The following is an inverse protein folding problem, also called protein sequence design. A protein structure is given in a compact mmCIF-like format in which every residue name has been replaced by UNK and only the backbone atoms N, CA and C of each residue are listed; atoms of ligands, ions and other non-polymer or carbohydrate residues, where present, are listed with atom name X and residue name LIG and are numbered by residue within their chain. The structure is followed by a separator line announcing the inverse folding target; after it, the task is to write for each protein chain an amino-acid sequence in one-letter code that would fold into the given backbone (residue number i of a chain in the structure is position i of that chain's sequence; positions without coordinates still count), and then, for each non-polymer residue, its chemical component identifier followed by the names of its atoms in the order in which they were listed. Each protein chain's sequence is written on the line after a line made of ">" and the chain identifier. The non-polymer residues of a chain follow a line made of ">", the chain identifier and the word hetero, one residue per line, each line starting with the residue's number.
data_IF_433831092755
#
_entry.id   IF_433831092755
#
_cell.length_a   1.000
_cell.length_b   1.000
_cell.length_c   1.000
_cell.angle_alpha   90.00
_cell.angle_beta   90.00
_cell.angle_gamma   90.00
#
_symmetry.space_group_name_H-M   'P 1'
#
loop_
_entity.id
_entity.type
_entity.pdbx_description
1 polymer ?
#
# COMPACT_ATOMS: atom_id res chain seq x y z
N UNK A 1 -2.30 -18.10 13.64
CA UNK A 1 -1.94 -17.22 13.81
C UNK A 1 -1.92 -15.92 12.90
N UNK A 2 -2.07 -14.24 13.44
CA UNK A 2 -2.04 -13.65 12.70
C UNK A 2 -1.16 -13.55 12.37
N UNK A 3 -0.55 -13.17 10.65
CA UNK A 3 0.97 -12.59 10.49
C UNK A 3 0.76 -10.96 9.65
N UNK A 4 1.83 -10.41 9.68
CA UNK A 4 1.96 -9.51 9.78
C UNK A 4 3.20 -8.80 8.52
N UNK A 5 3.00 -7.74 8.18
CA UNK A 5 4.13 -7.54 7.08
C UNK A 5 4.03 -5.49 7.84
N UNK A 6 5.31 -4.56 7.49
CA UNK A 6 5.56 -3.21 7.44
C UNK A 6 5.25 -2.78 6.04
N UNK A 7 4.91 -1.24 5.49
CA UNK A 7 4.96 -0.82 4.54
C UNK A 7 5.37 0.39 4.58
N UNK A 8 6.11 0.66 3.85
CA UNK A 8 7.18 1.80 3.78
C UNK A 8 6.41 2.97 3.21
N UNK A 9 5.87 4.56 3.63
CA UNK A 9 5.16 5.19 2.61
C UNK A 9 6.01 6.05 2.96
N UNK A 10 5.78 7.35 2.07
CA UNK A 10 6.21 8.68 2.21
C UNK A 10 5.41 9.64 1.70
N UNK A 11 5.13 10.93 2.93
CA UNK A 11 3.76 12.18 2.42
C UNK A 11 4.77 13.03 2.36
N UNK A 12 4.02 14.09 1.52
CA UNK A 12 4.44 15.57 1.70
C UNK A 12 2.74 16.31 1.09
N UNK A 13 2.52 17.04 1.86
CA UNK A 13 1.55 17.81 2.01
C UNK A 13 1.73 19.45 1.62
N UNK A 14 0.99 20.00 1.12
CA UNK A 14 1.49 21.16 0.88
C UNK A 14 -0.20 22.38 1.50
N UNK A 15 -0.16 23.29 0.51
CA UNK A 15 -1.77 24.27 0.35
C UNK A 15 -3.12 23.59 -0.40
N UNK A 16 -2.49 23.05 -1.20
CA UNK A 16 -3.53 22.23 -2.20
C UNK A 16 -3.24 21.30 -2.21
N UNK A 17 -2.29 20.33 -2.15
CA UNK A 17 -2.61 18.74 -2.01
C UNK A 17 -1.55 18.18 -1.09
N UNK A 18 -2.12 17.14 -0.65
CA UNK A 18 -0.93 15.40 -0.29
C UNK A 18 -0.90 14.90 -1.29
N UNK A 19 0.70 14.24 -1.72
CA UNK A 19 1.05 13.21 -2.01
C UNK A 19 1.47 12.08 -1.29
N UNK A 20 1.18 10.92 -1.54
CA UNK A 20 2.12 9.90 -0.71
C UNK A 20 2.10 8.67 -1.75
N UNK A 21 3.76 8.27 -1.37
CA UNK A 21 4.61 7.36 -2.18
C UNK A 21 4.81 6.11 -1.33
N UNK A 22 4.19 4.89 -2.02
CA UNK A 22 4.31 3.40 -1.30
C UNK A 22 6.18 3.07 -1.47
N UNK A 23 7.00 3.45 -0.72
CA UNK A 23 8.38 2.77 -1.03
C UNK A 23 8.64 1.75 -0.98
N UNK A 24 8.03 0.57 -0.01
CA UNK A 24 8.69 -0.72 -0.07
C UNK A 24 7.83 -1.42 0.83
N UNK A 25 7.69 -2.86 0.70
CA UNK A 25 7.25 -3.90 1.66
C UNK A 25 8.60 -4.51 2.48
N UNK A 26 7.86 -4.51 3.93
CA UNK A 26 9.12 -5.10 4.62
C UNK A 26 8.94 -6.27 5.99
N UNK A 27 9.65 -7.50 5.84
CA UNK A 27 9.36 -8.23 7.20
C UNK A 27 10.09 -7.99 8.64
N UNK A 28 10.79 -6.91 8.38
CA UNK A 28 12.29 -6.33 9.23
C UNK A 28 12.65 -4.74 9.66
N UNK A 29 12.19 -4.44 10.45
CA UNK A 29 12.25 -3.06 10.78
C UNK A 29 13.94 -2.40 10.90
N UNK A 30 14.60 -3.30 10.75
CA UNK A 30 16.06 -2.60 10.46
C UNK A 30 16.55 -2.94 9.33
N UNK A 31 15.87 -3.93 8.47
CA UNK A 31 15.89 -3.94 6.91
C UNK A 31 15.00 -2.25 6.41
N UNK A 32 13.80 -1.97 7.01
CA UNK A 32 13.57 -0.80 6.81
C UNK A 32 13.86 0.18 6.93
N UNK A 33 14.61 0.41 8.11
CA UNK A 33 15.48 1.49 8.21
C UNK A 33 16.75 1.85 7.68
N UNK A 34 17.29 1.13 7.34
CA UNK A 34 18.13 1.05 6.09
C UNK A 34 17.53 1.74 4.78
N UNK A 35 16.69 0.74 4.95
CA UNK A 35 16.06 1.67 3.16
C UNK A 35 15.46 2.83 3.25
N UNK A 36 15.00 3.38 4.06
CA UNK A 36 14.52 4.82 4.60
C UNK A 36 15.83 5.71 4.61
N UNK A 37 16.94 4.98 5.45
CA UNK A 37 18.08 6.10 5.11
C UNK A 37 18.57 6.33 4.07
N UNK A 38 18.66 5.55 3.06
CA UNK A 38 18.89 5.25 1.39
C UNK A 38 18.08 6.40 0.61
N UNK A 39 16.73 5.94 0.97
CA UNK A 39 15.57 6.98 0.32
C UNK A 39 16.00 8.56 0.26
N UNK A 40 16.17 8.69 1.96
CA UNK A 40 17.13 9.80 2.22
C UNK A 40 18.25 10.69 1.22
N UNK A 41 18.61 9.65 0.14
CA UNK A 41 19.81 10.09 -0.94
C UNK A 41 19.12 10.90 -1.75
N UNK A 42 17.67 10.62 -2.14
CA UNK A 42 16.74 10.96 -3.41
C UNK A 42 15.79 12.54 -3.22
N UNK A 43 16.46 12.86 -4.03
CA UNK A 43 15.53 14.30 -4.10
C UNK A 43 13.91 14.04 -3.95
N UNK A 44 13.24 14.63 -3.33
CA UNK A 44 11.80 14.94 -2.65
C UNK A 44 11.73 14.46 -1.17
N UNK A 45 12.27 12.78 -1.24
CA UNK A 45 12.80 12.31 0.45
C UNK A 45 13.08 13.42 1.07
N UNK A 46 14.33 13.49 0.80
CA UNK A 46 15.06 14.21 1.96
C UNK A 46 14.57 15.59 1.88
N UNK A 47 13.72 16.02 0.87
CA UNK A 47 13.21 17.43 1.23
C UNK A 47 12.57 17.34 2.02
N UNK A 48 11.61 16.30 2.78
CA UNK A 48 10.63 15.80 3.66
C UNK A 48 11.09 15.06 4.65
N UNK A 49 12.21 14.96 5.52
CA UNK A 49 12.57 13.58 6.38
C UNK A 49 12.11 13.35 7.33
N UNK A 50 10.82 13.98 7.60
CA UNK A 50 9.73 13.87 8.85
C UNK A 50 8.80 13.04 8.06
N UNK A 51 8.81 12.94 6.37
CA UNK A 51 7.59 12.73 5.72
C UNK A 51 7.24 11.02 5.75
N UNK A 52 7.88 10.13 6.45
CA UNK A 52 8.18 8.95 6.19
C UNK A 52 7.31 8.26 7.45
N UNK A 53 5.95 7.54 6.70
CA UNK A 53 5.44 6.38 7.58
C UNK A 53 5.59 5.33 7.44
N UNK A 54 5.07 4.37 8.49
CA UNK A 54 6.03 2.88 8.61
C UNK A 54 3.93 2.70 9.37
N UNK A 55 3.47 1.50 8.90
CA UNK A 55 2.16 1.28 8.30
C UNK A 55 2.28 -0.13 8.57
N UNK A 56 1.78 -0.95 9.70
CA UNK A 56 1.32 -1.99 9.88
C UNK A 56 0.24 -2.86 9.26
N UNK A 57 0.75 -3.86 8.27
CA UNK A 57 -0.46 -4.50 7.25
C UNK A 57 -0.53 -6.04 8.00
N UNK A 58 -1.55 -6.60 7.85
CA UNK A 58 -2.31 -7.33 8.19
C UNK A 58 -2.28 -8.69 7.03
N UNK A 59 -1.16 -9.50 6.93
CA UNK A 59 -0.77 -10.24 5.82
C UNK A 59 -2.25 -11.30 5.56
N UNK A 60 -2.58 -11.35 3.98
CA UNK A 60 -4.00 -12.42 3.65
C UNK A 60 -4.97 -11.66 4.01
N UNK A 61 -5.34 -10.34 4.19
CA UNK A 61 -6.71 -9.74 5.11
C UNK A 61 -6.64 -8.58 3.83
N UNK A 62 -8.04 -8.61 3.32
CA UNK A 62 -9.19 -7.55 2.95
C UNK A 62 -8.88 -6.44 3.52
N UNK A 63 -8.31 -5.46 3.22
CA UNK A 63 -8.64 -4.00 4.39
C UNK A 63 -9.42 -3.04 3.68
N UNK A 64 -9.78 -3.45 2.15
CA UNK A 64 -11.07 -2.55 1.45
C UNK A 64 -11.86 -3.07 1.19
N UNK A 65 -12.91 -3.36 1.16
CA UNK A 65 -14.38 -4.43 1.07
C UNK A 65 -15.39 -3.73 0.55
N UNK A 66 -15.55 -2.72 0.20
CA UNK A 66 -16.31 -1.61 -0.40
C UNK A 66 -16.56 -1.40 -1.99
N UNK A 67 -15.49 -1.76 -2.36
CA UNK A 67 -15.29 -1.22 -3.65
C UNK A 67 -15.48 0.26 -3.90
N UNK A 68 -15.85 0.81 -5.08
CA UNK A 68 -16.00 2.13 -5.48
C UNK A 68 -17.75 2.48 -5.54
N UNK A 69 -18.41 2.28 -3.97
CA UNK A 69 -19.86 2.46 -3.87
C UNK A 69 -19.98 3.76 -4.41
N UNK A 70 -18.86 4.81 -4.05
CA UNK A 70 -19.27 6.42 -4.57
C UNK A 70 -17.87 7.12 -4.93
N UNK A 71 -17.45 7.39 -6.05
CA UNK A 71 -16.84 8.21 -6.46
C UNK A 71 -16.25 9.84 -5.68
N UNK A 72 -15.43 9.48 -5.07
CA UNK A 72 -15.15 10.59 -4.18
C UNK A 72 -14.28 10.83 -4.79
N UNK A 73 -14.76 12.27 -5.91
CA UNK A 73 -13.53 13.10 -6.69
C UNK A 73 -13.61 14.29 -5.55
N UNK A 74 -12.21 14.12 -5.28
CA UNK A 74 -11.48 15.43 -4.89
C UNK A 74 -9.92 14.63 -5.56
N UNK A 75 -9.29 15.34 -6.21
CA UNK A 75 -7.52 15.28 -6.45
C UNK A 75 -7.08 15.39 -5.39
N UNK A 76 -6.37 14.77 -4.59
CA UNK A 76 -5.27 14.60 -3.43
C UNK A 76 -5.89 14.14 -2.12
N UNK A 77 -6.73 13.03 -2.22
CA UNK A 77 -7.17 12.97 -0.66
C UNK A 77 -6.30 12.35 -0.17
N UNK A 78 -5.36 12.34 0.51
CA UNK A 78 -6.03 12.23 2.38
C UNK A 78 -6.20 11.35 2.92
N UNK A 79 -5.66 9.74 2.52
CA UNK A 79 -5.68 8.65 3.73
C UNK A 79 -4.25 9.24 3.94
N UNK A 80 -3.82 9.13 4.96
CA UNK A 80 -3.31 9.56 6.36
C UNK A 80 -3.75 8.64 6.90
N UNK A 81 -3.16 6.97 6.93
CA UNK A 81 -3.77 5.93 7.97
C UNK A 81 -3.71 6.55 9.21
N UNK A 82 -4.67 6.80 10.21
CA UNK A 82 -4.57 6.68 11.69
C UNK A 82 -3.07 6.19 12.23
N UNK A 83 -2.07 7.06 12.31
CA UNK A 83 -0.89 6.42 12.65
C UNK A 83 -0.92 4.89 13.91
N UNK A 84 -1.24 3.97 12.89
CA UNK A 84 -1.03 2.40 13.62
C UNK A 84 0.30 2.77 14.80
N UNK A 85 -0.08 2.82 15.94
CA UNK A 85 0.67 2.33 17.04
C UNK A 85 1.17 0.68 17.22
N UNK A 86 2.69 0.60 16.62
CA UNK A 86 2.89 -0.48 16.27
C UNK A 86 3.39 -1.54 17.57
N UNK A 87 2.43 -1.71 17.86
CA UNK A 87 2.22 -3.10 18.85
C UNK A 87 3.55 -3.93 18.43
N UNK A 88 4.36 -3.85 19.55
CA UNK A 88 5.59 -4.34 19.13
C UNK A 88 5.67 -5.71 19.21
N UNK A 89 4.77 -6.70 20.15
CA UNK A 89 4.45 -7.91 20.36
C UNK A 89 3.85 -8.98 19.33
N UNK A 90 3.85 -8.60 18.36
CA UNK A 90 2.69 -9.26 17.52
C UNK A 90 3.69 -10.10 15.93
N UNK A 91 3.84 -10.92 15.80
CA UNK A 91 4.47 -12.19 14.93
C UNK A 91 4.59 -11.05 13.68
N UNK A 92 5.52 -10.66 13.23
CA UNK A 92 5.96 -10.72 12.00
C UNK A 92 6.57 -11.90 10.98
N UNK A 93 5.74 -11.92 9.57
CA UNK A 93 6.50 -13.19 9.10
C UNK A 93 7.98 -12.98 8.86
N UNK A 94 8.38 -14.29 8.99
CA UNK A 94 9.90 -14.26 8.70
C UNK A 94 10.02 -15.07 7.48
N UNK A 95 10.84 -15.35 6.53
CA UNK A 95 11.46 -16.14 5.39
C UNK A 95 10.20 -15.88 4.14
N UNK A 96 9.80 -14.52 4.20
CA UNK A 96 8.65 -14.80 2.74
C UNK A 96 9.76 -13.83 1.68
N UNK A 97 10.19 -14.41 0.58
CA UNK A 97 10.67 -13.04 -0.08
C UNK A 97 10.30 -11.99 -0.99
N UNK A 98 8.79 -12.73 -1.52
CA UNK A 98 7.98 -12.06 -1.98
C UNK A 98 6.52 -11.97 -1.42
N UNK A 99 5.77 -11.05 -1.55
CA UNK A 99 4.51 -11.06 -1.32
C UNK A 99 3.37 -10.61 -2.82
N UNK A 100 2.56 -10.74 -2.79
CA UNK A 100 1.26 -9.99 -3.82
C UNK A 100 0.67 -8.69 -3.18
N UNK A 101 0.93 -7.71 -3.80
CA UNK A 101 -0.33 -6.37 -3.68
C UNK A 101 -1.10 -6.14 -4.71
N UNK A 102 -2.20 -6.40 -4.05
CA UNK A 102 -3.45 -6.27 -4.51
C UNK A 102 -4.29 -4.60 -4.30
N UNK A 103 -4.66 -3.93 -5.50
CA UNK A 103 -5.42 -3.15 -5.36
C UNK A 103 -6.28 -3.56 -6.56
N UNK A 104 -6.97 -1.95 -6.50
CA UNK A 104 -8.26 -1.87 -7.37
C UNK A 104 -8.22 -0.12 -8.02
N UNK A 105 -8.63 -0.09 -9.63
CA UNK A 105 -7.99 1.00 -9.94
C UNK A 105 -9.36 1.26 -10.28
N UNK A 106 -9.76 2.67 -10.48
CA UNK A 106 -10.88 3.21 -10.90
C UNK A 106 -10.89 4.89 -11.82
N UNK A 107 -11.02 4.45 -13.05
CA UNK A 107 -10.61 5.50 -13.88
C UNK A 107 -11.71 6.66 -13.72
N UNK A 108 -11.74 7.90 -12.88
CA UNK A 108 -12.79 9.23 -12.45
C UNK A 108 -12.83 9.76 -13.90
N UNK A 109 -11.85 10.15 -15.01
CA UNK A 109 -11.62 10.67 -16.15
C UNK A 109 -10.56 10.41 -16.82
N UNK A 110 -10.47 10.43 -18.51
CA UNK A 110 -9.40 10.52 -18.69
C UNK A 110 -7.72 10.69 -18.47
N UNK A 111 -7.75 11.28 -17.32
CA UNK A 111 -6.25 12.31 -16.69
C UNK A 111 -6.43 11.36 -15.23
N UNK A 112 -7.52 10.96 -14.62
CA UNK A 112 -7.58 10.77 -13.57
C UNK A 112 -7.97 9.40 -12.88
N UNK A 113 -7.09 8.80 -12.25
CA UNK A 113 -6.76 7.59 -11.78
C UNK A 113 -6.92 7.47 -10.90
N UNK A 114 -8.06 6.64 -9.86
CA UNK A 114 -7.68 6.12 -8.34
C UNK A 114 -7.59 4.62 -7.70
N UNK A 115 -6.56 4.47 -7.32
CA UNK A 115 -5.58 3.18 -6.80
C UNK A 115 -6.17 3.03 -5.37
N UNK A 116 -6.55 1.95 -4.99
CA UNK A 116 -6.77 1.44 -3.38
C UNK A 116 -6.48 0.46 -3.46
N UNK A 117 -5.10 0.03 -2.92
CA UNK A 117 -4.84 -0.92 -2.49
C UNK A 117 -5.93 -1.77 -1.34
N UNK A 118 -6.29 -2.67 -1.89
CA UNK A 118 -7.29 -4.11 -1.19
C UNK A 118 -6.61 -4.88 0.05
N UNK A 119 -5.42 -5.14 -0.63
CA UNK A 119 -4.72 -6.18 1.16
C UNK A 119 -3.03 -6.94 0.34
N UNK A 120 -2.17 -7.16 1.46
CA UNK A 120 -1.13 -7.95 0.76
C UNK A 120 -1.26 -9.16 1.09
N UNK A 121 -0.91 -9.95 0.54
CA UNK A 121 -1.29 -11.84 0.44
C UNK A 121 0.36 -12.24 0.25
N UNK A 122 0.41 -13.62 1.23
CA UNK A 122 1.82 -14.36 0.66
C UNK A 122 1.76 -15.24 0.23
N UNK A 123 0.54 -15.63 -1.37
CA UNK A 123 0.55 -16.17 -2.49
C UNK A 123 -0.86 -16.04 -3.27
N UNK A 124 -0.32 -16.18 -4.35
CA UNK A 124 -1.54 -16.00 -5.66
C UNK A 124 -2.96 -16.95 -5.29
N UNK A 125 -2.71 -17.94 -5.11
CA UNK A 125 -3.87 -18.86 -4.39
C UNK A 125 -4.67 -17.90 -3.25
N UNK A 126 -4.28 -17.30 -2.25
CA UNK A 126 -4.72 -16.36 -1.49
C UNK A 126 -5.56 -15.19 -2.28
N UNK A 127 -4.67 -14.33 -3.21
CA UNK A 127 -4.76 -13.10 -4.00
C UNK A 127 -6.16 -13.74 -4.59
N UNK A 128 -6.23 -14.90 -5.32
CA UNK A 128 -7.20 -15.70 -6.94
C UNK A 128 -8.51 -15.93 -5.31
N UNK A 129 -8.85 -16.06 -4.58
CA UNK A 129 -9.55 -16.62 -3.42
C UNK A 129 -10.21 -15.42 -3.43
N UNK A 130 -9.59 -14.36 -2.54
CA UNK A 130 -10.09 -13.14 -2.33
C UNK A 130 -10.65 -12.00 -3.30
N UNK A 131 -9.65 -11.74 -4.39
CA UNK A 131 -10.77 -11.44 -5.74
C UNK A 131 -11.90 -11.92 -6.81
N UNK A 132 -11.69 -13.39 -6.36
CA UNK A 132 -13.20 -13.99 -6.64
C UNK A 132 -14.38 -13.54 -6.26
N UNK A 133 -14.30 -13.84 -4.62
CA UNK A 133 -15.56 -12.93 -3.70
C UNK A 133 -15.65 -11.72 -4.06
N UNK A 134 -14.66 -10.70 -3.97
CA UNK A 134 -14.65 -9.67 -4.41
C UNK A 134 -15.43 -8.85 -5.61
N UNK A 135 -15.31 -9.51 -6.61
CA UNK A 135 -15.86 -9.85 -7.77
C UNK A 135 -17.27 -9.90 -7.52
N UNK A 136 -18.03 -10.19 -6.81
CA UNK A 136 -19.14 -10.35 -6.47
C UNK A 136 -20.04 -9.49 -5.60
N UNK A 137 -19.24 -8.59 -5.17
CA UNK A 137 -19.03 -7.53 -4.20
C UNK A 137 -19.86 -6.30 -4.68
N UNK A 138 -20.85 -5.51 -4.67
CA UNK A 138 -21.14 -3.86 -5.01
C UNK A 138 -19.84 -2.93 -5.01
N UNK A 139 -19.65 -2.04 -6.32
CA UNK A 139 -18.34 -1.31 -6.17
C UNK A 139 -17.51 -2.21 -6.90
N UNK A 140 -17.25 -2.99 -6.74
CA UNK A 140 -15.97 -4.62 -7.64
C UNK A 140 -16.67 -4.92 -8.70
N UNK A 141 -18.04 -5.43 -8.40
CA UNK A 141 -18.49 -6.14 -9.56
C UNK A 141 -19.19 -5.66 -10.77
N UNK A 142 -18.93 -3.82 -10.46
CA UNK A 142 -19.19 -3.01 -12.19
C UNK A 142 -18.08 -2.83 -12.78
N UNK A 143 -17.07 -3.44 -12.05
CA UNK A 143 -15.43 -3.08 -12.27
C UNK A 143 -14.45 -4.80 -12.45
N UNK A 144 -15.03 -5.49 -12.79
CA UNK A 144 -14.21 -6.95 -12.28
C UNK A 144 -13.13 -6.90 -12.79
N UNK A 145 -12.64 -6.15 -13.49
CA UNK A 145 -11.44 -6.13 -14.51
C UNK A 145 -10.47 -5.51 -13.57
N UNK A 146 -10.60 -4.38 -13.23
CA UNK A 146 -9.49 -3.69 -13.00
C UNK A 146 -8.96 -3.67 -11.19
N UNK A 147 -8.95 -4.71 -10.93
CA UNK A 147 -7.80 -5.71 -10.29
C UNK A 147 -6.64 -5.38 -10.69
N UNK A 148 -5.76 -5.36 -10.36
CA UNK A 148 -4.22 -5.20 -10.06
C UNK A 148 -3.25 -5.76 -9.05
N UNK A 149 -2.75 -6.84 -9.85
CA UNK A 149 -2.16 -7.63 -8.49
C UNK A 149 -0.43 -7.82 -9.38
N UNK A 150 -0.02 -7.09 -8.11
CA UNK A 150 1.78 -7.18 -8.47
C UNK A 150 2.25 -8.03 -7.15
N UNK A 151 3.10 -9.17 -7.71
CA UNK A 151 4.09 -9.60 -6.66
C UNK A 151 4.96 -8.26 -6.44
N UNK A 152 5.49 -8.60 -5.45
CA UNK A 152 6.56 -7.61 -4.71
C UNK A 152 7.45 -8.08 -4.44
N UNK A 153 8.90 -8.14 -4.09
CA UNK A 153 10.25 -8.22 -3.39
C UNK A 153 9.95 -7.40 -2.02
N UNK A 154 10.14 -8.49 -0.92
CA UNK A 154 10.72 -7.56 0.49
C UNK A 154 11.48 -6.86 0.44
N UNK A 155 11.57 -5.49 1.48
CA UNK A 155 12.76 -5.52 1.62
C UNK A 155 13.89 -4.67 0.59
N UNK A 156 12.68 -4.17 -0.34
CA UNK A 156 13.43 -3.71 -1.40
C UNK A 156 12.81 -1.90 -1.73
N UNK A 157 13.76 -0.88 -1.79
CA UNK A 157 13.22 0.34 -2.59
C UNK A 157 12.62 0.06 -3.44
N UNK A 158 10.84 0.67 -3.88
CA UNK A 158 10.19 -0.04 -5.01
C UNK A 158 10.72 1.70 -6.14
N UNK A 159 11.21 3.01 -5.35
CA UNK A 159 11.58 4.26 -6.27
C UNK A 159 13.33 4.53 -6.22
N UNK A 160 13.58 4.59 -6.80
CA UNK A 160 14.91 5.37 -6.81
C UNK A 160 15.08 6.72 -7.55
N UNK A 161 13.76 7.03 -8.22
CA UNK A 161 14.46 8.24 -9.00
C UNK A 161 13.71 9.81 -8.60
N UNK A 162 13.51 9.21 -6.72
CA UNK A 162 12.83 10.34 -5.87
C UNK A 162 11.39 10.22 -5.82
N UNK A 163 10.65 11.65 -5.13
CA UNK A 163 9.40 11.76 -4.34
C UNK A 163 8.45 12.07 -5.74
#
# INVERSE_FOLDING_TARGET
>A
MKQFIYTLEHIYTDEDHTAIKLLGFFDDLTKLGKIRDKALEFPGFRDYPDGFLIIKKELNKVQWKNGFNSVIGEVGRDYVPEKDEINTDVYVVQNLTTIFNVSHIYTIDRYLDDERIIGVFSSLEKVEHNVAKLKQQPGFKEHPEDFMICEIELNRLLWTSGF
#
